data_IF_598844708283
#
_entry.id   IF_598844708283
#
_cell.length_a   1.000
_cell.length_b   1.000
_cell.length_c   1.000
_cell.angle_alpha   90.00
_cell.angle_beta   90.00
_cell.angle_gamma   90.00
#
_symmetry.space_group_name_H-M   'P 1'
#
loop_
_entity.id
_entity.type
_entity.pdbx_description
1 polymer ?
#
# COMPACT_ATOMS: atom_id res chain seq x y z
N UNK A 1 57.42 -47.22 6.13
CA UNK A 1 57.14 -46.41 7.35
C UNK A 1 57.24 -44.66 6.88
N UNK A 2 58.37 -44.13 6.22
CA UNK A 2 58.41 -42.99 6.21
C UNK A 2 57.41 -42.33 5.39
N UNK A 3 56.77 -43.03 4.07
CA UNK A 3 55.79 -42.48 3.12
C UNK A 3 54.20 -42.84 3.80
N UNK A 4 54.08 -43.74 5.49
CA UNK A 4 53.02 -43.25 5.61
C UNK A 4 52.92 -41.97 7.04
N UNK A 5 53.82 -41.97 7.23
CA UNK A 5 54.24 -40.67 8.51
C UNK A 5 54.35 -39.56 7.43
N UNK A 6 54.34 -38.88 6.42
CA UNK A 6 54.34 -37.96 5.11
C UNK A 6 52.83 -37.61 5.07
N UNK A 7 52.27 -39.04 5.03
CA UNK A 7 50.73 -38.73 4.47
C UNK A 7 50.41 -37.99 6.05
N UNK A 8 50.00 -38.55 6.89
CA UNK A 8 49.77 -37.93 8.00
C UNK A 8 50.24 -36.88 8.41
N UNK A 9 51.01 -36.54 8.60
CA UNK A 9 51.38 -34.80 8.42
C UNK A 9 50.96 -34.11 7.72
N UNK A 10 50.91 -34.64 6.46
CA UNK A 10 49.75 -33.51 5.41
C UNK A 10 48.32 -33.75 5.78
N UNK A 11 47.80 -34.73 5.93
CA UNK A 11 46.27 -34.47 6.22
C UNK A 11 46.09 -33.64 7.60
N UNK A 12 47.23 -33.95 8.62
CA UNK A 12 47.20 -33.23 9.68
C UNK A 12 47.52 -31.40 9.85
N UNK A 13 47.82 -31.19 8.70
CA UNK A 13 48.29 -29.91 8.74
C UNK A 13 46.72 -28.94 7.54
N UNK A 14 46.00 -30.16 7.14
CA UNK A 14 44.83 -29.47 5.70
C UNK A 14 43.81 -29.44 7.18
N UNK A 15 43.98 -30.22 8.07
CA UNK A 15 42.59 -30.55 8.89
C UNK A 15 42.84 -29.03 10.12
N UNK A 16 43.86 -28.99 10.63
CA UNK A 16 44.39 -27.26 10.75
C UNK A 16 43.78 -25.78 10.33
N UNK A 17 43.78 -25.68 8.95
CA UNK A 17 43.70 -24.87 8.05
C UNK A 17 41.98 -24.85 7.65
N UNK A 18 41.27 -25.96 8.40
CA UNK A 18 39.86 -25.07 8.30
C UNK A 18 39.19 -24.97 9.24
N UNK A 19 39.77 -24.91 10.26
CA UNK A 19 39.33 -24.17 12.02
C UNK A 19 39.54 -22.63 11.74
N UNK A 20 40.45 -21.80 10.93
CA UNK A 20 40.47 -20.91 11.58
C UNK A 20 39.64 -19.56 10.81
N UNK A 21 38.44 -19.76 9.69
CA UNK A 21 37.60 -19.09 9.42
C UNK A 21 36.08 -18.99 10.58
N UNK A 22 35.90 -19.69 11.05
CA UNK A 22 34.68 -19.57 12.07
C UNK A 22 34.64 -19.06 13.62
N UNK A 23 35.41 -18.35 13.82
CA UNK A 23 35.24 -17.95 15.24
C UNK A 23 35.68 -16.46 15.27
N UNK A 24 34.49 -15.64 14.90
CA UNK A 24 34.49 -14.10 14.99
C UNK A 24 34.38 -13.21 13.80
N UNK A 25 32.75 -14.04 13.84
CA UNK A 25 32.33 -12.93 12.90
C UNK A 25 31.74 -11.80 13.94
N UNK A 26 32.23 -10.59 13.66
CA UNK A 26 31.79 -9.40 14.27
C UNK A 26 30.31 -9.29 13.93
N UNK A 27 29.03 -9.13 14.89
CA UNK A 27 27.71 -9.37 14.33
C UNK A 27 28.10 -8.27 13.85
N UNK A 28 27.13 -7.64 12.66
CA UNK A 28 27.24 -6.55 12.04
C UNK A 28 26.41 -5.74 12.93
N UNK A 29 27.12 -4.33 12.80
CA UNK A 29 26.10 -3.35 13.48
C UNK A 29 24.63 -3.31 13.38
N UNK A 30 24.32 -3.59 13.47
CA UNK A 30 22.56 -3.45 13.20
C UNK A 30 21.57 -2.15 13.28
N UNK A 31 22.27 -1.38 13.92
CA UNK A 31 21.86 0.14 14.64
C UNK A 31 21.82 0.90 13.58
N UNK A 32 22.82 1.17 12.05
CA UNK A 32 22.29 1.65 11.08
C UNK A 32 21.11 1.32 10.02
N UNK A 33 20.50 0.07 10.40
CA UNK A 33 19.71 -0.62 9.40
C UNK A 33 18.29 -0.35 10.50
N UNK A 34 18.11 0.03 11.73
CA UNK A 34 17.21 0.81 12.18
C UNK A 34 16.45 1.44 11.75
N UNK A 35 15.35 1.35 10.95
CA UNK A 35 14.93 2.61 10.38
C UNK A 35 13.32 3.56 11.46
N UNK A 36 13.66 2.86 11.94
CA UNK A 36 12.24 3.86 13.26
C UNK A 36 12.89 4.20 14.45
N UNK A 37 12.11 5.06 15.07
CA UNK A 37 12.75 5.55 16.50
C UNK A 37 12.29 4.20 17.62
N UNK A 38 13.15 4.33 18.53
CA UNK A 38 12.53 3.79 20.08
C UNK A 38 11.25 4.10 20.44
N UNK A 39 10.50 5.38 20.45
CA UNK A 39 9.47 6.23 21.29
C UNK A 39 9.07 7.49 20.99
N UNK A 40 8.12 7.56 20.34
CA UNK A 40 7.34 9.09 20.11
C UNK A 40 6.90 9.01 21.48
N UNK A 41 6.49 9.10 22.46
CA UNK A 41 5.64 9.24 23.23
C UNK A 41 4.12 8.86 23.13
N UNK A 42 2.99 9.39 23.85
CA UNK A 42 1.83 8.86 23.84
C UNK A 42 0.91 9.66 22.48
N UNK A 43 0.53 8.90 22.15
CA UNK A 43 -0.50 9.19 21.33
C UNK A 43 -1.57 10.43 21.61
N UNK A 44 -1.83 10.96 20.94
CA UNK A 44 -2.66 12.67 21.21
C UNK A 44 -3.64 12.62 20.51
N UNK A 45 -3.39 12.42 19.40
CA UNK A 45 -4.99 12.40 18.21
C UNK A 45 -5.01 11.48 17.44
N UNK A 46 -6.33 11.45 17.33
CA UNK A 46 -6.79 9.97 15.98
C UNK A 46 -6.61 10.34 14.80
N UNK A 47 -6.69 9.11 13.82
CA UNK A 47 -6.77 9.77 12.47
C UNK A 47 -7.99 10.24 11.95
N UNK A 48 -8.85 10.32 12.16
CA UNK A 48 -10.47 11.21 12.50
C UNK A 48 -10.01 12.73 12.63
N UNK A 49 -9.59 13.18 13.96
CA UNK A 49 -9.05 14.08 13.82
C UNK A 49 -8.13 14.79 12.97
N UNK A 50 -7.66 14.19 12.77
CA UNK A 50 -6.42 14.32 11.74
C UNK A 50 -7.13 14.60 10.35
N UNK A 51 -7.76 13.81 9.74
CA UNK A 51 -8.46 13.91 8.50
C UNK A 51 -9.36 14.92 8.72
N UNK A 52 -10.13 14.85 9.53
CA UNK A 52 -11.06 16.47 10.01
C UNK A 52 -10.56 17.96 9.04
N UNK A 53 -8.84 18.10 10.22
CA UNK A 53 -8.32 18.96 10.36
C UNK A 53 -7.59 19.29 8.60
N UNK A 54 -6.92 18.22 8.08
CA UNK A 54 -6.63 18.63 7.30
C UNK A 54 -6.72 18.23 6.06
N UNK A 55 -7.63 17.07 6.09
CA UNK A 55 -8.21 16.63 4.53
C UNK A 55 -9.81 17.51 4.29
N UNK A 56 -10.46 17.92 5.56
CA UNK A 56 -11.42 18.38 5.00
C UNK A 56 -12.18 19.36 3.73
N UNK A 57 -11.06 20.40 3.84
CA UNK A 57 -11.27 21.44 2.86
C UNK A 57 -9.86 21.81 2.34
N UNK A 58 -9.43 22.38 0.92
CA UNK A 58 -8.37 22.85 0.69
C UNK A 58 -8.17 24.65 1.09
N UNK A 59 -8.98 25.00 1.81
CA UNK A 59 -9.50 26.36 1.48
C UNK A 59 -8.23 27.46 2.82
N UNK A 60 -7.51 26.27 3.93
CA UNK A 60 -6.62 26.62 4.46
C UNK A 60 -5.40 26.18 4.68
N UNK A 61 -5.13 25.40 3.20
CA UNK A 61 -3.90 24.41 3.05
C UNK A 61 -2.48 25.27 2.53
N UNK A 62 -1.70 25.00 3.02
CA UNK A 62 -0.62 25.79 2.57
C UNK A 62 -0.26 25.69 1.32
N UNK A 63 -0.49 24.48 0.81
CA UNK A 63 -0.44 24.25 -0.65
C UNK A 63 -1.59 23.56 -1.43
N UNK A 64 -2.53 24.23 -2.38
CA UNK A 64 -3.33 23.51 -3.31
C UNK A 64 -3.57 23.66 -4.42
N UNK A 65 -3.22 22.98 -5.60
CA UNK A 65 -3.62 22.68 -6.93
C UNK A 65 -5.08 22.90 -7.06
N UNK A 66 -5.96 21.80 -6.32
CA UNK A 66 -7.06 21.78 -6.35
C UNK A 66 -8.02 21.51 -5.34
N UNK A 67 -8.87 20.73 -5.12
CA UNK A 67 -9.59 20.37 -3.87
C UNK A 67 -9.46 18.83 -3.98
N UNK A 68 -8.53 18.13 -4.74
CA UNK A 68 -8.13 16.35 -4.74
C UNK A 68 -6.96 16.16 -4.20
N UNK A 69 -6.20 17.60 -4.55
CA UNK A 69 -4.53 17.74 -4.51
C UNK A 69 -4.25 19.05 -3.47
N UNK A 70 -4.15 18.99 -2.21
CA UNK A 70 -3.64 20.05 -1.39
C UNK A 70 -3.15 19.68 0.09
N UNK A 71 -2.07 20.23 0.55
CA UNK A 71 -1.31 19.78 2.13
C UNK A 71 -1.10 21.05 3.00
N UNK A 72 -0.92 20.81 4.05
CA UNK A 72 -0.54 21.87 5.10
C UNK A 72 0.41 20.68 5.67
N UNK A 73 1.59 21.84 6.23
CA UNK A 73 2.56 21.39 7.19
C UNK A 73 2.10 21.39 8.74
N UNK A 74 2.55 20.06 9.48
CA UNK A 74 2.75 20.08 10.54
C UNK A 74 3.43 20.19 11.74
N UNK A 75 3.05 21.74 12.61
CA UNK A 75 4.18 21.93 13.17
C UNK A 75 4.11 21.28 14.68
N UNK A 76 3.57 20.78 15.08
CA UNK A 76 2.50 20.10 16.44
C UNK A 76 3.55 18.71 16.47
N UNK A 77 3.50 18.24 17.62
CA UNK A 77 3.81 16.77 18.24
C UNK A 77 2.24 16.35 17.94
N UNK A 78 1.78 15.96 16.55
CA UNK A 78 0.74 15.31 16.70
C UNK A 78 0.85 13.61 16.48
N UNK A 79 0.58 12.64 17.02
CA UNK A 79 1.13 11.43 17.38
C UNK A 79 0.07 10.49 17.19
N UNK A 80 0.00 9.89 16.02
CA UNK A 80 -1.29 9.11 15.66
C UNK A 80 -0.54 7.58 15.67
N UNK A 81 -1.88 6.70 15.90
CA UNK A 81 -1.20 4.91 15.56
C UNK A 81 -2.30 4.38 14.78
N UNK A 82 -2.06 3.32 14.22
CA UNK A 82 -2.96 2.47 13.85
C UNK A 82 -2.02 0.77 13.13
N UNK A 83 -2.56 -0.53 12.93
CA UNK A 83 -2.02 -1.30 12.41
C UNK A 83 -2.03 -1.09 10.99
N UNK A 84 -0.65 -1.93 10.46
CA UNK A 84 -0.38 -1.72 9.10
C UNK A 84 -1.07 -2.69 8.50
N UNK A 85 -2.00 -2.49 7.54
CA UNK A 85 -2.93 -3.45 7.35
C UNK A 85 -3.12 -3.48 5.59
N UNK A 86 -2.22 -2.64 4.69
CA UNK A 86 -1.74 -2.82 3.79
C UNK A 86 0.00 -2.37 3.81
N UNK A 87 0.65 -2.84 2.78
CA UNK A 87 1.76 -2.53 2.05
C UNK A 87 2.23 -3.00 0.66
N UNK A 88 3.19 -2.99 0.63
CA UNK A 88 3.74 -2.93 -1.15
C UNK A 88 4.35 -3.93 -1.41
N UNK A 89 4.32 -5.24 -0.43
CA UNK A 89 4.55 -6.86 -0.74
C UNK A 89 4.12 -7.21 -2.12
N UNK A 90 3.27 -6.94 -3.03
CA UNK A 90 3.08 -7.65 -3.91
C UNK A 90 4.03 -6.24 -5.24
N UNK A 91 4.13 -5.34 -5.19
CA UNK A 91 3.80 -4.11 -5.81
C UNK A 91 3.22 -3.41 -6.75
N UNK A 92 2.09 -3.37 -5.70
CA UNK A 92 0.46 -2.82 -6.35
C UNK A 92 0.40 -1.65 -5.60
N UNK A 93 0.93 -1.58 -4.48
CA UNK A 93 0.58 -0.26 -3.76
C UNK A 93 2.09 0.08 -3.36
N UNK A 94 2.16 1.02 -4.57
CA UNK A 94 3.78 1.99 -4.62
C UNK A 94 4.03 2.46 -3.78
N UNK A 95 5.07 2.72 -2.84
CA UNK A 95 5.73 3.40 -1.90
C UNK A 95 4.25 3.98 -0.87
N UNK A 96 3.47 2.60 -0.60
CA UNK A 96 2.59 3.07 0.39
C UNK A 96 2.52 2.30 1.47
N UNK A 97 1.94 2.73 2.81
CA UNK A 97 1.64 1.87 4.06
C UNK A 97 0.25 2.18 3.94
N UNK A 98 -0.71 1.51 4.43
CA UNK A 98 -2.04 2.06 4.89
C UNK A 98 -2.43 1.11 6.49
N UNK A 99 -2.30 2.61 7.26
CA UNK A 99 -2.69 1.73 8.53
C UNK A 99 -4.01 2.30 8.99
N UNK A 100 -4.52 1.21 9.96
CA UNK A 100 -5.95 1.47 10.45
C UNK A 100 -5.99 1.24 11.73
N UNK A 101 -6.72 2.11 12.31
CA UNK A 101 -7.15 2.30 13.80
C UNK A 101 -8.81 1.89 14.03
N UNK A 102 -8.89 1.17 15.20
CA UNK A 102 -10.34 0.80 15.52
C UNK A 102 -10.13 1.17 16.79
N UNK A 103 -11.05 2.52 17.37
CA UNK A 103 -10.95 3.04 18.25
C UNK A 103 -11.83 2.11 19.28
N UNK A 104 -11.78 1.19 20.31
CA UNK A 104 -12.34 0.57 21.36
C UNK A 104 -13.30 1.27 21.85
N UNK A 105 -13.11 3.21 21.98
CA UNK A 105 -14.08 3.48 23.06
C UNK A 105 -14.76 4.31 22.39
N UNK A 106 -15.09 4.40 21.15
CA UNK A 106 -16.07 5.40 20.28
C UNK A 106 -16.28 4.55 19.05
N UNK A 107 -15.74 3.17 19.11
CA UNK A 107 -15.93 2.76 17.85
C UNK A 107 -15.89 3.55 16.49
N UNK A 108 -14.91 4.19 16.39
CA UNK A 108 -14.32 4.73 15.23
C UNK A 108 -13.25 4.19 14.57
N UNK A 109 -13.58 3.63 13.03
CA UNK A 109 -12.78 3.11 12.58
C UNK A 109 -12.36 3.95 10.86
N UNK A 110 -10.88 4.47 11.32
CA UNK A 110 -9.86 5.19 10.25
C UNK A 110 -8.98 4.14 9.64
N UNK A 111 -8.92 4.33 8.31
CA UNK A 111 -7.58 4.29 7.78
C UNK A 111 -7.10 5.75 7.41
N UNK A 112 -5.51 5.54 6.80
CA UNK A 112 -4.79 6.67 6.99
C UNK A 112 -3.29 6.23 5.61
N UNK A 113 -2.73 6.63 5.04
CA UNK A 113 -2.05 6.54 4.05
C UNK A 113 -0.88 6.82 4.85
N UNK A 114 0.17 6.35 4.59
CA UNK A 114 1.80 6.75 5.24
C UNK A 114 2.62 6.67 3.86
N UNK A 115 3.04 7.48 3.24
CA UNK A 115 3.22 7.49 2.41
C UNK A 115 5.16 7.32 2.28
N UNK A 116 6.11 6.79 2.15
CA UNK A 116 7.60 6.31 2.18
C UNK A 116 8.14 6.14 0.61
N UNK A 117 9.44 6.75 0.54
CA UNK A 117 10.04 6.61 -0.89
C UNK A 117 10.87 5.62 -0.19
N UNK A 118 10.27 4.41 -0.60
CA UNK A 118 11.55 3.31 -1.27
C UNK A 118 10.09 2.19 -1.61
N UNK A 119 10.80 1.60 -2.53
CA UNK A 119 10.59 0.14 -3.02
C UNK A 119 10.10 -1.18 -2.57
N UNK A 120 10.54 -1.23 -1.24
CA UNK A 120 10.41 -2.61 -0.49
C UNK A 120 10.23 -2.35 1.12
N UNK A 121 9.04 -1.65 1.33
CA UNK A 121 8.01 -1.38 2.77
C UNK A 121 7.82 -2.68 3.74
N UNK A 122 7.84 -3.30 3.21
CA UNK A 122 7.17 -4.74 3.54
C UNK A 122 7.92 -5.38 4.95
N UNK A 123 9.20 -5.25 4.58
CA UNK A 123 10.37 -6.32 5.83
C UNK A 123 10.75 -5.26 7.18
N UNK A 124 10.31 -4.06 6.57
CA UNK A 124 10.10 -3.34 7.78
C UNK A 124 8.57 -2.74 8.38
N UNK A 125 7.97 -2.71 7.86
CA UNK A 125 6.11 -2.61 7.76
C UNK A 125 5.51 -3.61 7.63
N UNK A 126 5.26 -4.87 8.27
CA UNK A 126 4.81 -6.16 8.20
C UNK A 126 3.45 -5.75 8.29
N UNK A 127 2.62 -6.54 7.78
CA UNK A 127 1.10 -6.54 8.06
C UNK A 127 0.81 -7.40 9.72
N UNK A 128 -0.22 -6.10 10.03
CA UNK A 128 -0.30 -6.66 11.43
C UNK A 128 0.85 -5.42 12.30
N UNK A 129 2.13 -5.17 12.02
CA UNK A 129 2.47 -4.61 12.44
C UNK A 129 2.36 -3.25 13.34
N UNK A 130 1.99 -2.95 14.62
CA UNK A 130 0.89 -1.77 15.27
C UNK A 130 2.71 -0.63 15.29
N UNK A 131 1.89 0.35 14.70
CA UNK A 131 3.32 1.76 14.85
C UNK A 131 2.35 3.18 15.38
N UNK A 132 3.12 4.02 15.41
CA UNK A 132 3.01 5.44 15.51
C UNK A 132 3.22 5.86 14.76
N UNK A 133 2.92 7.40 14.67
CA UNK A 133 3.28 8.37 13.21
C UNK A 133 3.24 9.26 14.08
N UNK A 134 4.92 10.24 14.20
CA UNK A 134 4.47 11.88 14.94
C UNK A 134 4.52 12.00 13.30
N UNK A 135 3.32 13.23 13.35
CA UNK A 135 3.11 13.93 12.07
C UNK A 135 4.10 15.64 12.08
N UNK A 136 4.60 16.15 13.13
CA UNK A 136 5.63 16.82 13.51
C UNK A 136 6.70 16.63 11.89
N UNK A 137 6.80 18.15 11.34
CA UNK A 137 7.70 18.08 10.27
C UNK A 137 7.16 17.62 8.72
N UNK A 138 5.98 17.01 8.83
CA UNK A 138 5.71 16.25 7.74
C UNK A 138 4.08 17.09 7.62
N UNK A 139 3.86 16.87 5.82
CA UNK A 139 2.94 17.12 4.96
C UNK A 139 1.59 16.32 5.51
N UNK A 140 -0.07 16.86 6.01
CA UNK A 140 -0.75 16.24 5.88
C UNK A 140 -1.83 16.69 4.97
N UNK A 141 -2.52 15.98 3.91
CA UNK A 141 -3.37 16.71 3.14
C UNK A 141 -4.22 15.39 2.15
N UNK A 142 -4.63 15.63 1.20
CA UNK A 142 -5.10 14.53 0.14
C UNK A 142 -4.43 14.70 -1.14
N UNK A 143 -4.29 13.79 -1.96
CA UNK A 143 -3.89 13.23 -3.11
C UNK A 143 -4.85 12.60 -3.85
N UNK A 144 -5.34 12.68 -4.61
CA UNK A 144 -6.05 12.66 -5.61
C UNK A 144 -7.50 12.11 -4.47
N UNK A 145 -7.84 12.87 -3.61
CA UNK A 145 -8.88 13.03 -2.51
C UNK A 145 -8.11 11.76 -1.47
N UNK A 146 -7.34 11.47 -1.73
CA UNK A 146 -7.13 9.90 -0.41
C UNK A 146 -6.35 11.07 0.08
N UNK A 147 -6.57 10.92 1.47
CA UNK A 147 -5.65 11.80 2.62
C UNK A 147 -4.82 10.54 2.93
N UNK A 148 -3.82 11.64 3.59
CA UNK A 148 -2.15 11.10 3.69
C UNK A 148 -1.19 11.83 4.51
N UNK A 149 -0.50 11.30 4.57
CA UNK A 149 0.42 12.08 5.07
C UNK A 149 1.99 11.25 4.27
N UNK A 150 2.78 13.00 3.87
CA UNK A 150 4.18 12.55 3.27
C UNK A 150 5.10 13.48 3.80
N UNK A 151 5.63 13.87 2.54
CA UNK A 151 6.53 15.16 1.65
C UNK A 151 5.97 15.88 0.53
N UNK A 152 5.99 16.86 0.10
CA UNK A 152 5.93 17.69 -1.04
C UNK A 152 6.79 17.28 -1.96
N UNK A 153 6.96 17.17 -3.28
CA UNK A 153 7.46 16.75 -4.31
C UNK A 153 7.09 17.38 -5.89
N UNK A 154 8.02 17.51 -6.74
CA UNK A 154 7.61 18.04 -8.24
C UNK A 154 7.33 16.93 -8.78
N UNK A 155 6.68 16.85 -9.67
CA UNK A 155 6.25 16.11 -10.57
C UNK A 155 7.03 16.10 -11.72
N UNK A 156 7.18 15.11 -12.72
CA UNK A 156 8.30 15.17 -13.87
C UNK A 156 7.49 16.33 -14.76
N UNK A 157 6.26 16.66 -14.53
CA UNK A 157 5.33 17.81 -15.35
C UNK A 157 5.43 19.33 -14.43
N UNK A 158 6.30 19.09 -13.57
CA UNK A 158 6.74 20.29 -12.69
C UNK A 158 5.86 20.56 -11.57
N UNK A 159 4.39 20.03 -11.59
CA UNK A 159 3.75 19.88 -10.20
C UNK A 159 3.98 19.49 -9.38
N UNK A 160 3.74 20.71 -8.22
CA UNK A 160 3.62 20.12 -6.89
C UNK A 160 2.43 19.51 -6.19
N UNK A 161 2.83 18.60 -5.96
CA UNK A 161 2.38 17.37 -5.02
C UNK A 161 2.38 16.92 -3.96
N UNK A 162 1.63 16.15 -2.92
CA UNK A 162 2.27 15.23 -2.16
C UNK A 162 2.53 13.79 -1.99
N UNK A 163 3.89 13.80 -2.34
CA UNK A 163 4.61 12.57 -2.16
C UNK A 163 4.79 11.83 -1.31
N UNK A 164 5.56 10.87 -0.99
CA UNK A 164 6.11 10.04 -0.13
C UNK A 164 7.35 11.04 0.67
N UNK A 165 7.53 10.82 1.77
CA UNK A 165 8.23 11.05 3.04
C UNK A 165 9.90 10.22 2.37
N UNK A 166 10.89 10.77 3.27
CA UNK A 166 11.76 10.17 2.64
C UNK A 166 12.48 9.09 3.73
N UNK A 167 12.56 7.82 3.27
CA UNK A 167 13.38 7.07 4.41
C UNK A 167 13.54 7.47 5.82
N UNK A 168 14.58 8.13 5.85
CA UNK A 168 15.62 8.32 6.92
C UNK A 168 14.26 9.52 7.95
N UNK A 169 13.59 9.89 7.54
CA UNK A 169 12.69 10.30 8.39
C UNK A 169 11.67 9.65 9.21
N UNK A 170 11.74 8.02 8.93
CA UNK A 170 11.07 6.68 9.85
C UNK A 170 11.95 6.93 10.75
N UNK A 171 13.06 7.35 10.92
CA UNK A 171 13.63 7.26 12.13
C UNK A 171 13.61 8.17 13.14
N UNK A 172 12.84 8.99 12.88
CA UNK A 172 12.45 10.40 13.74
C UNK A 172 10.98 10.20 14.19
N UNK A 173 10.20 9.83 13.32
CA UNK A 173 8.77 9.95 13.17
C UNK A 173 7.76 8.81 12.79
N UNK A 174 8.56 7.49 12.89
CA UNK A 174 7.76 6.45 12.94
C UNK A 174 8.07 5.27 14.46
N UNK A 175 7.28 4.72 15.17
CA UNK A 175 7.66 3.88 16.32
C UNK A 175 6.81 2.47 16.06
N UNK A 176 7.52 1.41 16.01
CA UNK A 176 7.08 0.09 16.08
C UNK A 176 6.81 -0.56 17.55
N UNK A 177 5.35 -0.81 17.02
CA UNK A 177 5.02 -0.99 18.88
C UNK A 177 4.71 -2.29 19.24
N UNK A 178 5.57 -3.12 19.57
CA UNK A 178 5.55 -4.73 19.99
C UNK A 178 5.79 -5.62 18.55
N UNK A 179 5.53 -6.73 18.34
CA UNK A 179 5.23 -7.67 17.49
C UNK A 179 3.74 -7.83 16.64
N UNK A 180 4.27 -7.60 15.07
CA UNK A 180 3.11 -8.04 14.05
C UNK A 180 1.81 -9.28 14.75
N UNK A 181 0.63 -8.55 15.05
CA UNK A 181 -0.45 -9.48 15.01
C UNK A 181 -1.19 -9.88 13.94
N UNK A 182 -0.92 -11.02 13.18
CA UNK A 182 -1.87 -11.02 11.96
C UNK A 182 -3.52 -11.65 12.30
N UNK A 183 -3.28 -11.41 13.78
CA UNK A 183 -5.23 -11.84 14.26
C UNK A 183 -6.10 -9.87 15.03
N UNK A 184 -4.76 -9.44 14.52
CA UNK A 184 -5.61 -7.63 14.74
C UNK A 184 -6.64 -7.16 14.45
N UNK A 185 -7.94 -6.83 14.85
CA UNK A 185 -8.73 -6.59 14.06
C UNK A 185 -8.96 -5.88 13.22
N UNK A 186 -7.80 -4.92 12.91
CA UNK A 186 -7.81 -4.14 11.78
C UNK A 186 -7.30 -4.65 10.80
N UNK A 187 -6.71 -5.99 10.60
CA UNK A 187 -6.92 -6.46 9.41
C UNK A 187 -7.94 -6.99 8.82
N UNK A 188 -9.52 -7.36 9.45
CA UNK A 188 -10.46 -7.36 8.90
C UNK A 188 -11.20 -7.21 8.05
N UNK A 189 -11.49 -6.94 6.67
CA UNK A 189 -11.80 -5.94 5.68
C UNK A 189 -12.99 -6.01 6.01
N UNK A 190 -13.74 -4.61 5.86
CA UNK A 190 -14.82 -3.99 5.34
C UNK A 190 -15.50 -5.08 4.71
N UNK A 191 -16.78 -5.67 4.95
CA UNK A 191 -17.67 -6.67 4.11
C UNK A 191 -18.31 -5.48 3.32
N UNK A 192 -18.48 -5.31 1.82
CA UNK A 192 -19.05 -4.45 1.46
C UNK A 192 -19.62 -5.96 -0.08
N UNK A 193 -19.77 -7.05 0.38
CA UNK A 193 -19.73 -8.11 -1.10
C UNK A 193 -21.27 -7.77 -1.22
N UNK A 194 -22.49 -7.39 -0.33
CA UNK A 194 -23.80 -7.83 -0.15
C UNK A 194 -24.91 -6.80 -1.03
N UNK A 195 -26.04 -6.24 -0.76
CA UNK A 195 -27.21 -5.16 -1.09
C UNK A 195 -26.99 -3.94 -0.44
N UNK A 196 -26.58 -4.12 0.80
CA UNK A 196 -26.40 -3.14 1.70
C UNK A 196 -24.66 -2.42 1.44
N UNK A 197 -23.33 -2.86 1.23
CA UNK A 197 -21.96 -3.00 0.79
C UNK A 197 -22.63 -2.19 -0.38
N UNK A 198 -23.57 -2.25 -1.67
CA UNK A 198 -23.32 -1.66 -2.62
C UNK A 198 -24.18 -0.52 -2.28
N UNK A 199 -25.32 -0.31 -1.63
CA UNK A 199 -25.99 0.50 -1.76
C UNK A 199 -25.11 2.04 -0.52
N UNK A 200 -24.17 1.36 0.22
CA UNK A 200 -23.15 2.07 0.84
C UNK A 200 -22.06 2.86 -0.26
N UNK A 201 -21.97 2.03 -1.11
CA UNK A 201 -21.09 2.92 -2.19
C UNK A 201 -21.61 3.60 -3.35
N UNK A 202 -22.64 3.60 -2.91
CA UNK A 202 -23.97 4.12 -4.09
C UNK A 202 -24.07 5.72 -3.45
N UNK A 203 -24.10 5.54 -2.22
CA UNK A 203 -24.40 6.37 -1.31
C UNK A 203 -23.46 7.89 -1.48
N UNK A 204 -23.90 9.50 -1.82
CA UNK A 204 -23.35 10.80 -2.05
C UNK A 204 -22.34 10.57 -0.75
N UNK A 205 -23.11 10.33 0.34
CA UNK A 205 -22.38 10.75 1.98
C UNK A 205 -21.42 9.99 2.11
N UNK A 206 -20.78 8.94 1.74
CA UNK A 206 -19.99 8.25 1.74
C UNK A 206 -18.63 8.50 0.91
N UNK A 207 -18.82 8.97 -0.09
CA UNK A 207 -17.76 9.44 -1.05
C UNK A 207 -17.04 10.72 -0.67
N UNK A 208 -17.02 10.50 0.55
CA UNK A 208 -15.82 11.79 1.58
C UNK A 208 -13.97 11.11 1.57
N UNK A 209 -13.43 12.32 2.33
CA UNK A 209 -12.33 12.27 2.63
C UNK A 209 -12.25 11.10 4.07
N UNK A 210 -13.29 11.25 4.78
CA UNK A 210 -13.46 10.41 6.23
C UNK A 210 -13.39 8.69 5.43
N UNK A 211 -14.29 8.63 4.46
CA UNK A 211 -14.33 7.24 4.05
C UNK A 211 -13.44 6.71 3.06
N UNK A 212 -12.12 7.46 2.81
CA UNK A 212 -11.27 7.03 1.83
C UNK A 212 -9.68 7.38 2.83
N UNK A 213 -8.88 6.33 2.38
CA UNK A 213 -9.05 4.69 2.34
C UNK A 213 -9.82 4.09 3.29
N UNK A 214 -9.88 2.88 3.13
CA UNK A 214 -10.24 1.74 3.46
C UNK A 214 -9.62 0.59 3.37
N UNK A 215 -9.81 -0.52 4.16
CA UNK A 215 -9.59 -1.85 3.88
C UNK A 215 -11.07 -2.47 3.61
N UNK A 216 -11.48 -3.09 2.78
CA UNK A 216 -12.36 -3.37 2.23
C UNK A 216 -12.83 -4.82 1.33
N UNK A 217 -13.45 -5.52 1.20
CA UNK A 217 -13.78 -6.45 -0.32
C UNK A 217 -15.55 -6.00 -0.35
N UNK A 218 -15.02 -6.82 -1.94
CA UNK A 218 -15.89 -6.43 -2.94
C UNK A 218 -16.19 -7.74 -3.53
N UNK A 219 -17.80 -8.37 -4.23
CA UNK A 219 -18.00 -9.35 -4.49
C UNK A 219 -18.54 -9.00 -6.14
N UNK A 220 -17.89 -9.30 -7.30
CA UNK A 220 -18.57 -9.12 -8.65
C UNK A 220 -17.92 -9.85 -9.40
N UNK A 221 -18.43 -9.34 -11.22
CA UNK A 221 -17.53 -10.17 -12.32
C UNK A 221 -17.14 -8.87 -13.30
N UNK A 222 -16.00 -9.35 -13.41
CA UNK A 222 -15.14 -8.35 -14.86
C UNK A 222 -15.65 -8.07 -15.67
N UNK A 223 -16.23 -7.03 -15.75
CA UNK A 223 -17.16 -6.49 -17.15
C UNK A 223 -16.50 -6.48 -18.39
N UNK A 224 -14.96 -6.61 -18.38
CA UNK A 224 -14.35 -6.90 -19.62
C UNK A 224 -14.58 -8.46 -20.61
N UNK A 225 -14.60 -9.31 -19.33
CA UNK A 225 -14.86 -10.87 -19.37
C UNK A 225 -16.65 -11.27 -20.11
N UNK A 226 -17.48 -10.32 -19.58
CA UNK A 226 -19.11 -10.68 -19.90
C UNK A 226 -19.20 -10.15 -21.36
N UNK A 227 -18.10 -8.70 -21.52
CA UNK A 227 -18.90 -8.22 -22.80
C UNK A 227 -18.41 -8.77 -23.92
N UNK A 228 -16.88 -9.60 -24.28
CA UNK A 228 -15.82 -9.93 -24.73
C UNK A 228 -15.37 -9.01 -25.74
N UNK A 229 -15.21 -7.79 -25.07
CA UNK A 229 -14.88 -6.36 -25.93
C UNK A 229 -13.73 -6.15 -24.89
N UNK A 230 -12.45 -6.18 -25.70
CA UNK A 230 -11.19 -5.84 -25.21
C UNK A 230 -10.86 -4.71 -25.66
N UNK A 231 -10.96 -3.99 -24.93
CA UNK A 231 -10.12 -2.47 -25.31
C UNK A 231 -9.08 -2.46 -26.13
N UNK A 232 -9.21 -2.11 -27.63
CA UNK A 232 -7.89 -1.73 -28.28
C UNK A 232 -6.85 -0.98 -28.07
N UNK A 233 -5.72 -1.32 -27.92
CA UNK A 233 -4.62 -0.55 -27.66
C UNK A 233 -4.32 0.83 -28.20
N UNK A 234 -4.46 2.25 -27.12
CA UNK A 234 -4.84 2.93 -28.03
C UNK A 234 -3.24 3.50 -28.43
N UNK A 235 -2.07 3.47 -27.82
CA UNK A 235 -0.76 3.20 -27.73
C UNK A 235 0.14 2.06 -28.12
N UNK A 236 1.32 2.22 -28.48
CA UNK A 236 2.54 1.38 -28.29
C UNK A 236 2.12 0.39 -30.07
N UNK A 237 3.39 -0.67 -30.12
CA UNK A 237 3.09 -1.58 -31.27
C UNK A 237 1.93 -1.75 -31.94
N UNK A 238 1.53 -1.98 -30.88
CA UNK A 238 -0.61 -2.37 -31.54
C UNK A 238 -1.12 -1.46 -30.92
N UNK A 239 -0.61 -0.02 -31.42
CA UNK A 239 -1.80 0.82 -31.66
C UNK A 239 -2.92 0.60 -32.95
N UNK A 240 -4.12 0.55 -32.78
CA UNK A 240 -4.83 0.41 -34.11
C UNK A 240 -5.20 -1.32 -34.46
N UNK A 241 -4.38 -2.01 -33.74
CA UNK A 241 -4.62 -3.72 -34.27
C UNK A 241 -5.81 -4.17 -33.12
N UNK A 242 -6.73 -4.59 -34.09
CA UNK A 242 -8.05 -5.32 -33.55
C UNK A 242 -7.80 -6.78 -32.85
N UNK A 243 -6.40 -7.40 -32.80
CA UNK A 243 -6.56 -8.50 -32.02
C UNK A 243 -6.51 -8.31 -30.97
N UNK A 244 -7.32 -9.35 -30.13
CA UNK A 244 -8.03 -9.30 -28.94
C UNK A 244 -6.43 -9.38 -27.97
N UNK A 245 -6.30 -8.66 -26.99
CA UNK A 245 -5.21 -8.61 -26.08
C UNK A 245 -5.21 -9.42 -25.07
N UNK A 246 -4.38 -9.90 -24.14
CA UNK A 246 -4.25 -11.01 -23.11
C UNK A 246 -5.30 -10.70 -22.08
N UNK A 247 -6.18 -11.32 -22.03
CA UNK A 247 -6.96 -11.69 -21.10
C UNK A 247 -6.69 -11.06 -19.00
N UNK A 248 -5.80 -10.50 -19.18
CA UNK A 248 -4.95 -10.61 -17.77
C UNK A 248 -5.27 -9.32 -17.06
N UNK A 249 -5.19 -9.20 -15.86
CA UNK A 249 -5.46 -8.12 -15.27
C UNK A 249 -4.38 -7.15 -15.37
N UNK A 250 -3.52 -6.82 -15.91
CA UNK A 250 -2.92 -5.20 -16.16
C UNK A 250 -1.85 -5.90 -17.32
N UNK A 251 -2.20 -6.58 -18.52
CA UNK A 251 -1.11 -6.41 -19.90
C UNK A 251 -0.32 -5.39 -19.87
N UNK A 252 0.93 -4.86 -20.19
CA UNK A 252 1.30 -4.10 -20.77
C UNK A 252 0.58 -3.29 -21.88
N UNK A 253 0.53 -3.97 -22.61
CA UNK A 253 -0.27 -3.23 -23.66
C UNK A 253 -1.60 -2.11 -23.69
N UNK A 254 -1.87 -2.68 -22.02
CA UNK A 254 -3.17 -1.49 -21.70
C UNK A 254 -2.84 -0.51 -20.76
N UNK A 255 -1.39 -0.17 -21.13
CA UNK A 255 -0.97 0.40 -20.11
C UNK A 255 -1.73 1.78 -20.86
N UNK A 256 -2.21 2.93 -19.75
CA UNK A 256 -2.53 4.12 -20.70
C UNK A 256 -1.96 5.06 -19.28
N UNK A 257 -0.68 5.77 -19.44
CA UNK A 257 -0.48 7.10 -18.77
C UNK A 257 -0.55 6.78 -17.74
N UNK A 258 0.60 5.50 -16.77
CA UNK A 258 0.89 5.89 -15.35
C UNK A 258 1.08 4.30 -14.59
N UNK A 259 1.46 3.84 -14.87
CA UNK A 259 1.76 2.55 -14.04
C UNK A 259 0.90 1.29 -14.10
N UNK A 260 -0.36 1.17 -14.13
CA UNK A 260 -1.50 0.45 -14.08
C UNK A 260 -2.75 0.68 -15.18
N UNK A 261 -3.42 -0.55 -15.07
CA UNK A 261 -4.60 -1.06 -15.62
C UNK A 261 -5.92 -1.31 -14.67
N UNK A 262 -6.72 -0.42 -15.16
CA UNK A 262 -8.38 -0.39 -14.33
C UNK A 262 -8.87 -1.14 -15.17
N UNK A 263 -9.44 -2.44 -14.72
CA UNK A 263 -10.48 -3.19 -14.77
C UNK A 263 -11.84 -2.90 -14.55
N UNK A 264 -13.30 -3.35 -14.49
CA UNK A 264 -14.45 -3.27 -14.05
C UNK A 264 -15.07 -4.05 -13.32
N UNK A 265 -15.38 -4.13 -11.96
CA UNK A 265 -15.82 -5.09 -11.54
C UNK A 265 -17.33 -4.63 -11.33
N UNK A 266 -17.96 -5.48 -12.01
CA UNK A 266 -19.61 -5.48 -11.67
C UNK A 266 -20.04 -6.14 -11.21
N UNK A 267 -20.40 -5.16 -9.17
CA UNK A 267 -21.14 -5.43 -8.34
C UNK A 267 -22.33 -6.76 -8.94
N UNK A 268 -22.53 -7.85 -8.08
CA UNK A 268 -23.70 -8.86 -8.42
C UNK A 268 -24.93 -7.94 -7.77
N UNK A 269 -25.03 -7.01 -7.37
CA UNK A 269 -26.16 -6.41 -7.60
C UNK A 269 -26.78 -5.73 -9.04
N UNK A 270 -25.73 -5.61 -9.82
CA UNK A 270 -25.77 -4.87 -11.04
C UNK A 270 -25.98 -3.45 -11.50
N UNK A 271 -26.27 -2.80 -9.97
CA UNK A 271 -26.42 -1.53 -10.06
C UNK A 271 -25.00 -0.41 -9.40
N UNK A 272 -23.99 -1.05 -9.47
CA UNK A 272 -22.78 -0.42 -9.22
C UNK A 272 -21.65 -1.09 -9.66
N UNK A 273 -20.44 -0.39 -9.87
CA UNK A 273 -18.73 -0.99 -10.55
C UNK A 273 -17.98 -0.35 -9.67
N UNK A 274 -16.58 -0.88 -9.59
CA UNK A 274 -15.67 -0.84 -8.85
C UNK A 274 -14.29 -1.18 -9.52
N UNK A 275 -13.66 0.02 -10.03
CA UNK A 275 -12.42 0.33 -10.55
C UNK A 275 -11.53 -1.01 -10.12
N UNK A 276 -10.77 -2.41 -10.63
CA UNK A 276 -10.36 -2.59 -10.19
C UNK A 276 -8.81 -2.15 -11.17
N UNK A 277 -8.15 -1.68 -10.04
CA UNK A 277 -6.91 -1.00 -10.38
C UNK A 277 -5.45 -1.67 -10.15
N UNK A 278 -4.66 -2.35 -11.03
CA UNK A 278 -3.43 -3.12 -10.91
C UNK A 278 -2.29 -2.54 -11.57
N UNK A 279 -1.26 -2.39 -11.31
CA UNK A 279 -0.05 -2.14 -11.58
C UNK A 279 0.34 -3.43 -12.64
N UNK A 280 1.37 -2.48 -13.64
CA UNK A 280 1.73 -3.79 -14.70
C UNK A 280 2.82 -4.64 -13.96
N UNK A 281 3.72 -3.38 -13.17
CA UNK A 281 4.89 -3.89 -12.77
C UNK A 281 4.92 -5.21 -11.67
N UNK A 282 3.73 -5.96 -11.20
CA UNK A 282 3.96 -7.09 -9.95
C UNK A 282 3.36 -8.54 -10.69
N UNK A 283 3.04 -9.52 -9.85
CA UNK A 283 2.79 -10.37 -10.43
C UNK A 283 1.27 -10.63 -10.15
N UNK A 284 0.38 -9.58 -9.65
CA UNK A 284 -0.56 -9.60 -10.06
C UNK A 284 -1.37 -9.46 -11.68
N UNK A 285 -0.30 -8.46 -11.70
CA UNK A 285 -0.67 -8.20 -13.29
C UNK A 285 -0.76 -9.42 -14.60
N UNK A 286 -0.15 -10.27 -14.14
CA UNK A 286 0.10 -11.54 -15.16
C UNK A 286 -1.20 -12.42 -15.00
N UNK A 287 -1.88 -12.24 -13.89
CA UNK A 287 -2.86 -13.36 -13.78
C UNK A 287 -4.04 -13.31 -14.68
N UNK A 288 -4.86 -14.23 -14.96
CA UNK A 288 -5.65 -14.44 -16.01
C UNK A 288 -6.83 -13.46 -15.08
N UNK A 289 -8.06 -13.21 -16.08
CA UNK A 289 -8.97 -12.07 -15.19
C UNK A 289 -9.40 -13.47 -15.46
N UNK A 290 -11.05 -13.60 -14.50
CA UNK A 290 -12.00 -14.40 -14.27
C UNK A 290 -13.23 -14.57 -15.27
N UNK A 291 -13.48 -15.29 -15.16
CA UNK A 291 -14.91 -15.56 -16.21
C UNK A 291 -15.63 -15.41 -15.10
N UNK A 292 -15.77 -15.80 -13.71
CA UNK A 292 -16.84 -16.24 -12.90
C UNK A 292 -16.88 -14.71 -11.64
N UNK A 293 -18.21 -14.98 -11.07
CA UNK A 293 -17.98 -13.94 -9.59
C UNK A 293 -17.03 -14.11 -8.83
N UNK A 294 -16.15 -13.44 -8.53
CA UNK A 294 -15.27 -13.36 -7.16
C UNK A 294 -15.10 -12.29 -6.31
N UNK A 295 -14.10 -12.40 -5.46
CA UNK A 295 -14.37 -11.72 -4.30
C UNK A 295 -13.27 -10.63 -4.77
N UNK A 296 -12.95 -9.88 -4.18
CA UNK A 296 -11.60 -8.82 -4.10
C UNK A 296 -11.52 -8.14 -3.28
N UNK A 297 -10.51 -7.95 -2.33
CA UNK A 297 -9.93 -7.09 -1.02
C UNK A 297 -8.59 -6.54 -1.32
N UNK A 298 -8.90 -5.51 -0.60
CA UNK A 298 -7.58 -4.77 -0.63
C UNK A 298 -8.19 -3.22 -0.42
N UNK A 299 -7.10 -2.37 -0.78
CA UNK A 299 -7.40 -0.64 -0.64
C UNK A 299 -8.25 -0.37 -1.24
N UNK A 300 -9.79 0.36 -1.01
CA UNK A 300 -10.73 0.80 -1.45
C UNK A 300 -10.30 2.54 -1.21
N UNK A 301 -10.29 2.99 -2.55
CA UNK A 301 -10.20 4.19 -2.28
C UNK A 301 -11.27 5.18 -3.35
N UNK A 302 -11.29 6.20 -3.32
CA UNK A 302 -12.58 7.18 -3.59
C UNK A 302 -12.10 8.62 -4.57
N UNK A 303 -12.09 8.93 -6.04
CA UNK A 303 -11.78 9.51 -6.50
C UNK A 303 -13.07 10.52 -6.98
N UNK A 304 -13.00 10.13 -8.44
CA UNK A 304 -13.94 10.72 -8.59
C UNK A 304 -15.22 8.89 -9.31
N UNK A 305 -14.74 7.84 -9.00
CA UNK A 305 -15.16 6.42 -8.79
C UNK A 305 -14.71 5.70 -7.65
N UNK A 306 -15.27 5.15 -6.88
CA UNK A 306 -14.45 3.87 -6.30
C UNK A 306 -13.59 2.98 -7.24
N UNK A 307 -12.20 2.71 -6.80
CA UNK A 307 -11.48 2.07 -7.00
C UNK A 307 -10.99 1.43 -5.50
N UNK A 308 -10.27 -0.16 -6.11
CA UNK A 308 -10.16 -1.42 -5.40
C UNK A 308 -8.51 -1.44 -6.09
N UNK A 309 -7.41 -1.94 -4.62
CA UNK A 309 -5.84 -1.96 -5.04
C UNK A 309 -5.58 -3.30 -4.30
N UNK A 310 -5.75 -4.77 -4.79
CA UNK A 310 -5.50 -5.75 -3.90
C UNK A 310 -3.90 -6.01 -3.28
N UNK A 311 -4.31 -6.15 -2.21
CA UNK A 311 -2.65 -5.97 -1.54
C UNK A 311 -1.50 -7.39 -1.86
N UNK A 312 -2.28 -8.07 -2.24
CA UNK A 312 -1.34 -9.40 -3.26
C UNK A 312 -2.61 -10.30 -3.47
N UNK A 313 -1.66 -11.54 -4.40
CA UNK A 313 -2.20 -12.78 -4.93
C UNK A 313 -3.25 -13.20 -4.23
N UNK A 314 -3.72 -13.25 -2.38
CA UNK A 314 -4.47 -14.01 -1.85
C UNK A 314 -5.39 -13.19 -1.75
N UNK A 315 -5.54 -11.64 -2.10
CA UNK A 315 -6.86 -10.82 -1.87
C UNK A 315 -8.25 -11.13 -2.73
N UNK A 316 -8.06 -12.00 -3.63
CA UNK A 316 -8.27 -12.82 -4.83
C UNK A 316 -8.91 -13.81 -4.69
N UNK A 317 -10.07 -14.26 -4.35
CA UNK A 317 -11.29 -15.46 -3.91
C UNK A 317 -12.45 -15.82 -5.05
N UNK A 318 -12.16 -16.77 -5.79
CA UNK A 318 -13.31 -17.80 -6.33
C UNK A 318 -14.50 -17.61 -6.01
#
# INVERSE_FOLDING_TARGET
>A
MKKIFSLFLLCGSLALSLTSCMDKHDEPNTDEYILTCDSLGQVNTTIAQVKQRFCASNKNADFSRNASNFFTKVNEDLIIDGVVVANDVSGNLYQTLMIRNIDAKTGEDQCFVVAIKNTCLYPYFALGQRIKVNLKNLYVGCYSKVPRVGQPYYSSQGNLNLGPMLLDMCRTNIELVGAPDLNAPELVPEDLTDANGDAWLRASANKTYMNTPRLAKVRGKIKEMQNGADKVAETGENSGKKEPLPKLFAPEELYDDGYGVDRTIQLQTNTSSVALRTSTQNAISFLPLPSDVCTYTGMLTYYDSWQIQLRSVEDFEK
#
